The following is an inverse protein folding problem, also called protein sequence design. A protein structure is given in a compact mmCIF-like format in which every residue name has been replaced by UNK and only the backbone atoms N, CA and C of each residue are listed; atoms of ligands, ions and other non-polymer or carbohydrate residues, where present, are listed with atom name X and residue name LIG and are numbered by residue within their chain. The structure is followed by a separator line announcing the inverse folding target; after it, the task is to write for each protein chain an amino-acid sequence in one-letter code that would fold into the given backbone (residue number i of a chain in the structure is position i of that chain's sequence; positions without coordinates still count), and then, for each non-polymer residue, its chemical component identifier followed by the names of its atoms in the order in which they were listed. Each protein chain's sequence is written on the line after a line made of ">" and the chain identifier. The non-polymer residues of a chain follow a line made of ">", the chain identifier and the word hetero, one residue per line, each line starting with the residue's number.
data_IF_728049836504
#
_entry.id   IF_728049836504
#
_cell.length_a   1.000
_cell.length_b   1.000
_cell.length_c   1.000
_cell.angle_alpha   90.00
_cell.angle_beta   90.00
_cell.angle_gamma   90.00
#
_symmetry.space_group_name_H-M   'P 1'
#
loop_
_entity.id
_entity.type
_entity.pdbx_description
1 polymer ?
#
# COMPACT_ATOMS: atom_id res chain seq x y z
N UNK A 1 15.68 8.70 5.36
CA UNK A 1 15.39 7.43 4.38
C UNK A 1 13.99 7.64 4.00
N UNK A 2 13.96 7.31 3.07
CA UNK A 2 12.15 7.54 2.15
C UNK A 2 12.47 6.53 0.95
N UNK A 3 10.89 6.24 0.83
CA UNK A 3 10.52 4.71 -0.32
C UNK A 3 11.15 5.29 -1.51
N UNK A 4 11.73 4.24 -2.35
CA UNK A 4 11.95 4.18 -3.55
C UNK A 4 10.09 4.59 -4.49
N UNK A 5 10.44 5.32 -5.52
CA UNK A 5 9.32 5.41 -6.42
C UNK A 5 8.94 4.69 -6.93
N UNK A 6 9.51 3.57 -7.03
CA UNK A 6 8.98 1.91 -7.65
C UNK A 6 8.46 1.30 -6.52
N UNK A 7 8.58 1.27 -5.58
CA UNK A 7 8.59 0.45 -4.09
C UNK A 7 7.47 0.71 -3.71
N UNK A 8 6.72 2.59 -4.41
CA UNK A 8 5.30 3.06 -3.88
C UNK A 8 4.66 3.04 -4.96
N UNK A 9 4.88 2.29 -6.01
CA UNK A 9 4.33 1.86 -7.35
C UNK A 9 4.18 0.42 -7.13
N UNK A 10 4.89 0.01 -6.93
CA UNK A 10 4.43 -1.61 -6.58
C UNK A 10 3.58 -1.51 -5.19
N UNK A 11 3.81 -1.04 -4.55
CA UNK A 11 2.92 -1.21 -3.09
C UNK A 11 1.38 -0.84 -3.40
N UNK A 12 0.96 0.36 -4.39
CA UNK A 12 0.19 1.24 -4.63
C UNK A 12 -0.76 -0.36 -5.53
N UNK A 13 -0.21 -0.99 -6.78
CA UNK A 13 -0.21 -2.32 -7.14
C UNK A 13 -0.69 -3.06 -6.61
N UNK A 14 0.07 -3.72 -5.52
CA UNK A 14 -0.16 -4.76 -4.79
C UNK A 14 -1.77 -4.53 -3.73
N UNK A 15 -1.89 -3.72 -3.61
CA UNK A 15 -3.07 -3.04 -2.68
C UNK A 15 -4.34 -3.50 -3.66
N UNK A 16 -3.92 -2.29 -4.70
CA UNK A 16 -5.25 -2.33 -5.76
C UNK A 16 -5.56 -3.74 -6.23
N UNK A 17 -4.91 -4.69 -6.74
CA UNK A 17 -4.95 -5.92 -7.11
C UNK A 17 -5.53 -6.95 -5.82
N UNK A 18 -5.30 -7.04 -4.51
CA UNK A 18 -5.74 -7.33 -2.79
C UNK A 18 -7.12 -6.98 -2.89
N UNK A 19 -7.92 -5.41 -3.88
CA UNK A 19 -8.67 -4.86 -3.55
C UNK A 19 -9.79 -5.75 -4.20
N UNK A 20 -9.36 -5.35 -5.52
CA UNK A 20 -9.53 -5.66 -6.84
C UNK A 20 -10.51 -7.61 -6.84
N UNK A 21 -10.22 -8.04 -6.13
CA UNK A 21 -10.06 -9.48 -5.65
C UNK A 21 -11.61 -9.64 -4.54
N UNK A 22 -11.83 -8.56 -3.97
CA UNK A 22 -13.26 -8.64 -3.37
C UNK A 22 -14.41 -7.71 -3.96
N UNK A 23 -15.41 -7.71 -2.79
CA UNK A 23 -16.46 -7.01 -3.71
C UNK A 23 -16.57 -5.76 -2.95
N UNK A 24 -15.55 -5.13 -2.14
CA UNK A 24 -15.33 -3.91 -1.54
C UNK A 24 -15.48 -2.56 -2.21
N UNK A 25 -14.61 -2.83 -3.61
CA UNK A 25 -14.69 -1.36 -4.16
C UNK A 25 -16.03 -1.53 -4.89
N UNK A 26 -16.91 -2.26 -5.14
CA UNK A 26 -18.30 -2.25 -5.84
C UNK A 26 -19.65 -1.76 -5.18
N UNK A 27 -18.88 -0.93 -3.71
CA UNK A 27 -19.69 -0.59 -2.76
C UNK A 27 -19.42 0.70 -2.73
N UNK A 28 -20.37 1.90 -3.09
CA UNK A 28 -20.34 3.33 -2.71
C UNK A 28 -20.11 3.48 -1.04
N UNK A 29 -18.69 3.78 -0.67
CA UNK A 29 -18.52 3.55 0.53
C UNK A 29 -16.94 4.84 0.92
N UNK A 30 -16.88 5.15 1.79
CA UNK A 30 -15.92 5.95 2.19
C UNK A 30 -14.97 5.49 1.92
N UNK A 31 -14.15 4.27 2.38
CA UNK A 31 -13.06 3.47 1.65
C UNK A 31 -12.49 3.66 0.31
N UNK A 32 -14.16 3.66 -0.77
CA UNK A 32 -13.65 4.28 -1.78
C UNK A 32 -13.48 5.84 -2.47
N UNK A 33 -13.38 6.70 -1.35
CA UNK A 33 -13.96 7.71 -1.80
C UNK A 33 -14.82 8.70 -1.94
N UNK A 34 -16.13 7.47 -2.34
CA UNK A 34 -17.56 7.94 -2.93
C UNK A 34 -18.26 8.48 -2.14
N UNK A 35 -17.92 8.94 -0.80
CA UNK A 35 -18.63 9.57 0.38
C UNK A 35 -18.48 11.68 -0.40
N UNK A 36 -17.70 12.04 -0.93
CA UNK A 36 -17.13 13.35 -1.35
C UNK A 36 -17.47 13.45 -2.56
N UNK A 37 -18.58 14.27 -3.02
CA UNK A 37 -18.13 14.84 -4.24
C UNK A 37 -17.16 15.50 -5.19
N UNK A 38 -16.92 15.08 -5.86
CA UNK A 38 -15.64 15.41 -6.87
C UNK A 38 -14.18 14.84 -6.45
N UNK A 39 -14.39 13.97 -5.09
CA UNK A 39 -13.54 13.23 -5.12
C UNK A 39 -12.80 12.33 -5.72
N UNK A 40 -11.23 11.82 -5.73
CA UNK A 40 -11.01 10.69 -6.67
C UNK A 40 -11.58 9.33 -5.66
N UNK A 41 -11.98 8.23 -6.75
CA UNK A 41 -12.38 7.21 -6.40
C UNK A 41 -11.16 6.34 -6.35
N UNK A 42 -10.92 6.07 -4.83
CA UNK A 42 -9.26 5.02 -4.94
C UNK A 42 -9.45 4.11 -3.72
N UNK A 43 -9.15 3.23 -3.98
CA UNK A 43 -9.48 2.27 -2.25
C UNK A 43 -7.99 2.32 -1.58
N UNK A 44 -8.50 2.85 -0.76
CA UNK A 44 -7.61 3.62 0.38
C UNK A 44 -6.80 1.83 1.05
N UNK A 45 -7.65 1.36 1.41
CA UNK A 45 -7.15 0.52 2.92
C UNK A 45 -6.44 -0.97 2.31
N UNK A 46 -5.43 -1.10 2.76
CA UNK A 46 -5.07 -2.44 3.03
C UNK A 46 -5.57 -3.43 2.85
N UNK A 47 -6.06 -4.85 2.43
CA UNK A 47 -7.34 -5.88 2.36
C UNK A 47 -6.35 -7.20 2.35
N UNK A 48 -4.99 -7.55 3.19
CA UNK A 48 -4.60 -8.37 3.28
C UNK A 48 -4.87 -9.18 4.97
N UNK A 49 -5.19 -8.34 5.59
CA UNK A 49 -5.24 -8.65 7.08
C UNK A 49 -4.26 -8.26 8.00
N UNK A 50 -4.27 -8.06 9.89
CA UNK A 50 -3.43 -7.80 9.91
C UNK A 50 -2.03 -8.74 9.93
N UNK A 51 -2.17 -10.13 9.74
CA UNK A 51 -1.13 -11.23 10.20
C UNK A 51 0.00 -10.96 8.94
N UNK A 52 -1.31 -10.60 7.82
CA UNK A 52 -0.50 -10.98 6.77
C UNK A 52 1.00 -9.17 6.07
N UNK A 53 0.01 -7.91 6.74
CA UNK A 53 0.56 -6.56 6.68
C UNK A 53 1.69 -6.87 7.74
N UNK A 54 1.65 -7.19 8.74
CA UNK A 54 2.91 -7.64 9.72
C UNK A 54 4.20 -8.14 9.27
N UNK A 55 3.76 -9.45 8.63
CA UNK A 55 4.59 -10.17 8.37
C UNK A 55 5.37 -9.54 6.44
N UNK A 56 4.70 -8.97 5.51
CA UNK A 56 5.04 -7.38 4.87
C UNK A 56 6.30 -7.24 5.88
N UNK A 57 5.71 -6.10 6.65
CA UNK A 57 6.80 -5.22 7.61
C UNK A 57 7.50 -5.40 8.01
N UNK A 58 7.79 -6.94 8.57
CA UNK A 58 8.68 -7.83 9.09
C UNK A 58 9.92 -7.99 7.76
N UNK A 59 9.43 -8.90 7.01
CA UNK A 59 10.40 -9.04 5.98
C UNK A 59 11.32 -7.84 5.10
N UNK A 60 10.12 -6.64 5.63
CA UNK A 60 11.32 -5.53 4.93
C UNK A 60 12.26 -5.05 5.55
N UNK A 61 11.81 -5.21 7.13
CA UNK A 61 13.06 -4.91 7.55
C UNK A 61 14.05 -5.37 8.33
N UNK A 62 13.46 -6.78 8.15
CA UNK A 62 14.68 -8.15 7.90
C UNK A 62 15.61 -7.79 6.68
N UNK A 63 15.40 -7.12 5.69
CA UNK A 63 15.85 -7.40 4.58
C UNK A 63 16.58 -5.78 4.18
N UNK A 64 17.08 -5.44 5.51
CA UNK A 64 17.37 -4.25 5.64
C UNK A 64 16.78 -2.83 5.25
N UNK A 65 15.15 -3.15 5.10
CA UNK A 65 14.54 -2.13 4.69
C UNK A 65 14.41 -2.22 3.00
N UNK A 66 14.20 -2.83 2.72
CA UNK A 66 14.26 -3.21 1.06
C UNK A 66 13.04 -2.16 0.44
N UNK A 67 13.67 -1.27 -0.89
CA UNK A 67 12.56 -0.15 -1.23
C UNK A 67 12.65 1.11 -0.62
N UNK A 68 13.76 1.30 0.54
CA UNK A 68 14.04 2.68 0.82
C UNK A 68 15.38 3.06 0.72
N UNK A 69 15.43 4.00 0.21
CA UNK A 69 17.17 5.07 -0.02
C UNK A 69 17.25 5.28 1.40
N UNK A 70 18.34 5.07 2.10
CA UNK A 70 18.52 4.70 3.22
C UNK A 70 19.56 6.31 3.00
N UNK A 71 19.80 7.17 3.78
CA UNK A 71 20.54 8.42 3.95
C UNK A 71 21.78 7.55 5.24
N UNK A 72 22.60 7.45 4.67
CA UNK A 72 23.76 7.12 5.08
C UNK A 72 25.00 6.22 4.86
N UNK A 73 25.20 5.36 3.75
CA UNK A 73 25.85 4.60 3.50
C UNK A 73 26.90 6.05 2.47
N UNK A 74 27.86 6.43 2.78
CA UNK A 74 29.08 6.82 1.89
C UNK A 74 29.59 5.26 1.52
N UNK A 75 29.67 5.45 0.53
CA UNK A 75 30.73 4.71 0.24
C UNK A 75 32.11 5.05 0.58
#
# INVERSE_FOLDING_TARGET
>A
MEAEPQAVADWVTECNERAAATMFPQANSWYLGANIPGKPRVFMPFIGGFGVYGAICADVAASGYKGFTLAGSRA
#
